data_IF_778096992952
#
_entry.id   IF_778096992952
#
_cell.length_a   1.000
_cell.length_b   1.000
_cell.length_c   1.000
_cell.angle_alpha   90.00
_cell.angle_beta   90.00
_cell.angle_gamma   90.00
#
_symmetry.space_group_name_H-M   'P 1'
#
loop_
_entity.id
_entity.type
_entity.pdbx_description
1 polymer ?
#
# COMPACT_ATOMS: atom_id res chain seq x y z
N UNK A 1 -1.28 -12.21 12.36
CA UNK A 1 -1.39 -10.82 12.18
C UNK A 1 -0.75 -10.33 11.06
N UNK A 2 -1.61 -10.01 10.11
CA UNK A 2 -1.07 -9.53 9.01
C UNK A 2 -0.60 -8.34 8.40
N UNK A 3 0.17 -7.08 9.12
CA UNK A 3 0.94 -6.30 8.61
C UNK A 3 1.54 -6.37 7.01
N UNK A 4 0.69 -4.71 6.07
CA UNK A 4 1.65 -5.24 4.59
C UNK A 4 1.93 -3.55 4.68
N UNK A 5 2.96 -3.30 4.57
CA UNK A 5 3.60 -1.79 4.21
C UNK A 5 3.77 -1.12 2.60
N UNK A 6 2.95 -0.81 2.29
CA UNK A 6 2.75 -0.51 0.79
C UNK A 6 3.46 1.04 0.74
N UNK A 7 4.90 1.05 -0.08
CA UNK A 7 5.43 2.56 -0.10
C UNK A 7 5.04 2.70 -1.97
N UNK A 8 4.58 3.77 -2.02
CA UNK A 8 3.76 4.07 -3.16
C UNK A 8 4.47 5.18 -3.76
N UNK A 9 5.37 4.64 -4.88
CA UNK A 9 6.28 5.70 -5.97
C UNK A 9 5.80 6.32 -7.07
N UNK A 10 5.75 7.74 -6.54
CA UNK A 10 5.89 8.92 -7.37
C UNK A 10 4.70 8.80 -8.21
N UNK A 11 4.11 9.84 -8.59
CA UNK A 11 3.23 10.52 -9.17
C UNK A 11 3.81 12.06 -9.20
N UNK A 12 3.96 12.27 -11.38
CA UNK A 12 4.33 13.24 -11.86
C UNK A 12 4.27 14.70 -11.14
N UNK A 13 4.67 15.71 -10.86
CA UNK A 13 4.80 17.33 -10.21
C UNK A 13 4.57 17.64 -11.84
N UNK A 14 3.19 18.18 -11.28
CA UNK A 14 1.65 19.03 -12.39
C UNK A 14 3.01 20.28 -13.30
N UNK A 15 2.76 20.40 -14.08
CA UNK A 15 3.46 21.33 -15.09
C UNK A 15 2.15 22.57 -14.53
N UNK A 16 2.26 23.77 -14.54
CA UNK A 16 1.06 24.81 -14.37
C UNK A 16 -0.23 24.85 -15.30
N UNK A 17 -1.20 23.70 -15.26
CA UNK A 17 -2.18 23.74 -15.66
C UNK A 17 -3.47 24.41 -15.02
N UNK A 18 -3.76 25.87 -15.58
CA UNK A 18 -4.85 26.48 -15.11
C UNK A 18 -6.26 25.77 -14.28
N UNK A 19 -5.69 26.28 -13.02
CA UNK A 19 -7.35 26.01 -12.21
C UNK A 19 -8.75 25.56 -13.41
N UNK A 20 -8.89 24.52 -13.36
CA UNK A 20 -10.45 23.67 -13.41
C UNK A 20 -10.50 23.18 -12.10
N UNK A 21 -11.47 24.12 -11.74
CA UNK A 21 -12.59 24.43 -10.49
C UNK A 21 -13.23 23.11 -10.24
N UNK A 22 -12.64 21.64 -9.35
CA UNK A 22 -13.50 21.08 -9.08
C UNK A 22 -14.59 21.63 -8.06
N UNK A 23 -15.57 22.13 -8.75
CA UNK A 23 -16.63 22.71 -7.81
C UNK A 23 -16.84 21.81 -6.36
N UNK A 24 -16.69 22.28 -5.15
CA UNK A 24 -16.91 22.12 -3.81
C UNK A 24 -18.02 21.24 -3.71
N UNK A 25 -18.48 19.96 -3.99
CA UNK A 25 -19.45 19.41 -3.68
C UNK A 25 -19.70 18.86 -2.15
N UNK A 26 -20.28 20.44 -1.65
CA UNK A 26 -21.41 19.66 -0.35
C UNK A 26 -20.24 20.18 1.21
N UNK A 27 -20.49 21.07 1.54
CA UNK A 27 -20.54 21.56 2.72
C UNK A 27 -21.46 20.61 4.11
N UNK A 28 -20.79 19.75 4.58
CA UNK A 28 -21.35 19.04 5.74
C UNK A 28 -20.36 18.33 6.34
N UNK A 29 -19.52 18.97 7.67
CA UNK A 29 -19.00 18.57 8.21
C UNK A 29 -19.46 16.84 8.84
N UNK A 30 -18.68 15.93 9.12
CA UNK A 30 -19.93 14.59 9.31
C UNK A 30 -19.75 14.76 10.67
N UNK A 31 -20.74 13.86 11.47
CA UNK A 31 -20.55 14.04 12.67
C UNK A 31 -19.38 13.08 13.50
N UNK A 32 -18.58 13.06 14.79
CA UNK A 32 -18.01 12.61 15.53
C UNK A 32 -17.91 11.20 15.04
N UNK A 33 -16.70 10.66 14.97
CA UNK A 33 -17.15 8.98 14.38
C UNK A 33 -16.29 8.01 15.93
N UNK A 34 -17.37 6.75 16.01
CA UNK A 34 -16.32 6.17 17.06
C UNK A 34 -15.68 5.09 16.41
N UNK A 35 -14.87 4.85 16.51
CA UNK A 35 -13.75 3.95 15.65
C UNK A 35 -13.54 2.77 16.98
N UNK A 36 -14.13 1.88 16.58
CA UNK A 36 -13.89 0.55 17.03
C UNK A 36 -12.65 -0.39 16.42
N UNK A 37 -11.76 -0.75 17.21
CA UNK A 37 -10.64 -1.26 16.67
C UNK A 37 -11.19 -2.89 17.09
N UNK A 38 -10.80 -3.90 15.89
CA UNK A 38 -11.05 -5.37 16.26
C UNK A 38 -10.37 -5.80 17.27
N UNK A 39 -9.34 -5.34 17.88
CA UNK A 39 -9.01 -5.91 19.35
C UNK A 39 -9.87 -5.97 20.49
N UNK A 40 -11.42 -5.17 20.47
CA UNK A 40 -12.14 -4.67 21.41
C UNK A 40 -11.95 -3.58 22.16
N UNK A 41 -11.45 -2.51 21.24
CA UNK A 41 -11.43 -1.53 22.20
C UNK A 41 -12.48 0.01 21.42
N UNK A 42 -12.99 0.26 21.72
CA UNK A 42 -14.23 1.17 21.43
C UNK A 42 -13.27 2.48 22.12
N UNK A 43 -13.06 3.66 21.50
CA UNK A 43 -13.52 4.62 21.94
C UNK A 43 -14.20 6.19 21.23
N UNK A 44 -15.55 6.26 21.52
CA UNK A 44 -16.24 7.26 20.83
C UNK A 44 -15.69 8.65 21.32
N UNK A 45 -15.73 9.59 20.41
CA UNK A 45 -15.60 11.04 20.68
C UNK A 45 -16.33 11.54 21.55
N UNK A 46 -16.48 11.00 23.11
CA UNK A 46 -16.98 11.93 24.06
C UNK A 46 -15.73 11.89 25.39
N UNK A 47 -16.39 12.68 25.62
CA UNK A 47 -15.39 13.43 27.08
C UNK A 47 -15.96 12.47 28.43
N UNK A 48 -15.70 11.57 28.93
CA UNK A 48 -15.72 10.15 30.20
C UNK A 48 -16.05 9.39 29.20
N UNK A 49 -15.06 7.89 29.12
CA UNK A 49 -15.77 6.84 30.15
C UNK A 49 -14.37 5.58 29.38
N UNK A 50 -14.76 4.82 30.40
CA UNK A 50 -13.78 3.72 30.96
C UNK A 50 -12.84 3.35 29.53
N UNK A 51 -11.70 2.85 30.03
CA UNK A 51 -11.00 1.67 29.25
C UNK A 51 -11.17 0.16 29.83
N UNK A 52 -12.70 -0.35 29.16
CA UNK A 52 -13.22 -1.98 29.41
C UNK A 52 -13.03 -2.42 28.59
N UNK A 53 -11.92 -3.78 28.41
CA UNK A 53 -11.80 -4.67 27.57
C UNK A 53 -13.41 -4.97 26.86
N UNK A 54 -13.76 -5.12 25.61
CA UNK A 54 -14.70 -5.91 24.83
C UNK A 54 -14.68 -6.48 24.68
N UNK A 55 -15.69 -7.86 24.91
CA UNK A 55 -15.28 -9.14 24.61
C UNK A 55 -15.17 -9.71 22.94
N UNK A 56 -14.46 -10.71 22.86
CA UNK A 56 -14.33 -10.82 21.44
C UNK A 56 -15.18 -10.84 20.44
N UNK A 57 -15.11 -9.97 19.71
CA UNK A 57 -16.34 -9.88 18.18
C UNK A 57 -16.41 -11.20 17.88
N UNK A 58 -17.69 -11.96 17.71
CA UNK A 58 -18.41 -13.05 17.56
C UNK A 58 -18.84 -13.13 16.07
N UNK A 59 -19.33 -12.14 15.68
CA UNK A 59 -19.99 -11.20 14.57
C UNK A 59 -19.72 -10.28 13.76
N UNK A 60 -19.07 -10.17 12.80
CA UNK A 60 -19.01 -9.17 11.87
C UNK A 60 -19.96 -7.74 12.10
N UNK A 61 -19.84 -6.97 12.24
CA UNK A 61 -21.06 -5.79 12.26
C UNK A 61 -21.20 -5.70 10.56
N UNK A 62 -22.62 -4.99 10.36
CA UNK A 62 -23.11 -5.07 9.47
C UNK A 62 -22.41 -4.03 8.22
N UNK A 63 -21.78 -3.35 8.29
CA UNK A 63 -20.93 -1.80 7.77
C UNK A 63 -19.65 -3.20 6.90
N UNK A 64 -19.41 -4.19 7.62
CA UNK A 64 -18.34 -4.73 6.94
C UNK A 64 -18.80 -5.73 5.94
N UNK A 65 -20.10 -6.35 6.27
CA UNK A 65 -20.63 -7.39 5.46
C UNK A 65 -20.41 -7.16 4.05
N UNK A 66 -19.82 -8.03 2.88
CA UNK A 66 -19.89 -7.75 1.64
C UNK A 66 -20.93 -9.01 0.77
N UNK A 67 -22.41 -8.73 0.94
CA UNK A 67 -22.73 -9.82 0.28
C UNK A 67 -23.02 -9.88 -1.33
N UNK A 68 -21.96 -9.14 -2.07
CA UNK A 68 -21.73 -9.07 -3.56
C UNK A 68 -20.46 -9.31 -4.01
N UNK A 69 -19.41 -9.87 -2.93
CA UNK A 69 -18.52 -10.52 -3.29
C UNK A 69 -19.02 -11.97 -3.03
N UNK A 70 -18.72 -12.87 -4.66
CA UNK A 70 -18.95 -14.23 -4.34
C UNK A 70 -17.63 -14.80 -4.13
N UNK A 71 -17.16 -15.04 -2.81
CA UNK A 71 -16.03 -15.54 -2.10
C UNK A 71 -16.14 -17.32 -3.03
N UNK A 72 -15.77 -16.79 -3.71
CA UNK A 72 -14.77 -18.53 -4.48
C UNK A 72 -13.94 -18.19 -3.39
N UNK A 73 -13.70 -18.69 -2.08
CA UNK A 73 -12.29 -19.36 -1.19
C UNK A 73 -11.52 -20.08 -2.37
N UNK A 74 -10.74 -19.39 -3.03
CA UNK A 74 -9.76 -20.36 -3.71
C UNK A 74 -8.80 -20.68 -2.64
N UNK A 75 -9.70 -21.79 -2.07
CA UNK A 75 -8.66 -23.01 -1.70
C UNK A 75 -7.71 -23.31 -2.85
N UNK A 76 -6.41 -22.77 -1.97
CA UNK A 76 -5.20 -23.79 -3.02
C UNK A 76 -5.56 -25.21 -3.97
N UNK A 77 -6.24 -24.80 -4.90
CA UNK A 77 -6.71 -25.63 -5.68
C UNK A 77 -4.71 -25.57 -6.17
N UNK A 78 -4.39 -26.89 -6.46
CA UNK A 78 -2.54 -27.29 -6.75
C UNK A 78 -2.71 -27.04 -8.57
N UNK A 79 -3.73 -27.16 -9.39
CA UNK A 79 -3.76 -26.85 -10.35
C UNK A 79 -4.25 -26.27 -11.49
N UNK A 80 -3.60 -24.86 -10.76
CA UNK A 80 -3.99 -23.70 -12.34
C UNK A 80 -2.56 -22.58 -12.12
N UNK A 81 -1.46 -23.55 -12.16
CA UNK A 81 -0.34 -23.53 -13.07
C UNK A 81 0.12 -21.64 -12.80
N UNK A 82 -0.12 -20.61 -12.88
CA UNK A 82 0.21 -19.32 -12.86
C UNK A 82 0.88 -18.32 -11.91
N UNK A 83 2.15 -18.32 -11.57
CA UNK A 83 2.22 -17.56 -10.17
C UNK A 83 3.04 -16.33 -11.72
N UNK A 84 2.96 -15.27 -10.14
CA UNK A 84 3.61 -14.32 -10.40
C UNK A 84 4.99 -14.40 -10.59
N UNK A 85 5.32 -13.19 -11.62
CA UNK A 85 6.43 -13.47 -12.74
C UNK A 85 7.91 -13.13 -11.57
N UNK A 86 8.92 -13.48 -11.13
CA UNK A 86 9.85 -13.57 -10.32
C UNK A 86 11.29 -12.62 -10.99
N UNK A 87 11.47 -11.07 -10.59
CA UNK A 87 12.28 -10.63 -11.28
C UNK A 87 13.67 -10.59 -10.46
N UNK A 88 14.88 -10.25 -11.12
CA UNK A 88 16.42 -10.31 -10.50
C UNK A 88 16.95 -9.13 -10.47
N UNK A 89 16.89 -8.33 -9.55
CA UNK A 89 17.12 -7.03 -9.68
C UNK A 89 18.54 -6.92 -10.15
N UNK A 90 19.60 -7.96 -9.27
CA UNK A 90 21.31 -7.88 -9.57
C UNK A 90 21.69 -8.00 -10.77
N UNK A 91 20.54 -8.86 -11.74
CA UNK A 91 20.42 -9.32 -13.19
C UNK A 91 20.22 -8.06 -13.53
N UNK A 92 19.21 -7.44 -13.62
CA UNK A 92 18.85 -6.55 -14.40
C UNK A 92 20.03 -5.39 -14.62
N UNK A 93 20.52 -5.01 -13.14
CA UNK A 93 21.68 -3.60 -13.15
C UNK A 93 23.22 -4.55 -13.53
N UNK A 94 23.31 -5.82 -13.71
CA UNK A 94 24.29 -6.44 -14.73
C UNK A 94 24.48 -6.46 -16.29
N UNK A 95 23.09 -5.89 -16.49
CA UNK A 95 23.06 -6.00 -18.22
C UNK A 95 22.23 -7.00 -18.75
N UNK A 96 22.12 -7.87 -17.81
CA UNK A 96 21.12 -9.31 -18.39
C UNK A 96 19.99 -8.89 -19.15
N UNK A 97 20.24 -8.91 -20.46
CA UNK A 97 19.45 -8.86 -21.51
C UNK A 97 17.78 -9.97 -21.77
N UNK A 98 18.12 -11.40 -20.92
CA UNK A 98 17.06 -12.07 -20.90
C UNK A 98 16.09 -11.95 -20.11
N UNK A 99 16.76 -11.13 -18.44
CA UNK A 99 16.05 -11.08 -17.72
C UNK A 99 15.34 -9.28 -17.82
N UNK A 100 15.96 -8.76 -18.79
CA UNK A 100 15.39 -7.68 -19.31
C UNK A 100 13.77 -7.63 -19.93
N UNK A 101 14.33 -8.24 -20.61
CA UNK A 101 12.56 -9.13 -21.72
C UNK A 101 12.02 -9.63 -20.92
N UNK A 102 12.28 -10.24 -19.40
CA UNK A 102 11.29 -11.14 -18.95
C UNK A 102 10.54 -9.86 -17.81
N UNK A 103 11.04 -8.73 -17.61
CA UNK A 103 10.97 -7.70 -16.86
C UNK A 103 10.13 -7.26 -17.73
N UNK A 104 10.01 -6.59 -19.57
CA UNK A 104 9.01 -6.40 -20.16
C UNK A 104 8.04 -7.18 -20.36
N UNK A 105 7.81 -8.37 -20.00
CA UNK A 105 6.94 -9.25 -20.43
C UNK A 105 6.04 -9.41 -18.43
N UNK A 106 6.68 -9.29 -18.00
CA UNK A 106 6.02 -9.42 -16.83
C UNK A 106 5.33 -8.09 -16.38
N UNK A 107 5.47 -6.71 -17.26
CA UNK A 107 5.05 -5.31 -16.87
C UNK A 107 3.38 -5.20 -17.62
N UNK A 108 3.71 -6.06 -18.83
CA UNK A 108 2.80 -6.69 -20.16
C UNK A 108 1.58 -7.27 -19.77
N UNK A 109 2.23 -8.41 -19.40
CA UNK A 109 1.00 -9.41 -19.01
C UNK A 109 0.18 -9.69 -17.59
N UNK A 110 1.11 -9.16 -17.06
CA UNK A 110 0.88 -8.84 -15.64
C UNK A 110 0.39 -8.26 -14.60
N UNK A 111 1.48 -6.76 -15.25
CA UNK A 111 1.54 -5.70 -14.19
C UNK A 111 1.99 -5.66 -12.61
N UNK A 112 2.72 -7.24 -12.59
CA UNK A 112 2.49 -7.34 -11.26
C UNK A 112 4.16 -8.57 -10.97
N UNK A 113 4.66 -8.09 -10.40
CA UNK A 113 6.13 -8.87 -10.29
C UNK A 113 6.46 -8.98 -8.82
N UNK A 114 7.41 -10.43 -8.68
CA UNK A 114 8.09 -10.40 -7.28
C UNK A 114 9.37 -9.84 -7.47
N UNK A 115 10.34 -8.95 -6.64
CA UNK A 115 12.05 -8.46 -6.79
C UNK A 115 12.62 -9.16 -5.67
N UNK A 116 13.58 -9.81 -6.68
CA UNK A 116 14.30 -10.86 -5.44
C UNK A 116 15.91 -9.80 -6.07
N UNK A 117 17.08 -10.40 -4.57
CA UNK A 117 18.29 -9.62 -4.89
C UNK A 117 18.13 -8.28 -5.01
N UNK A 118 17.10 -7.37 -4.28
CA UNK A 118 17.07 -6.08 -4.82
C UNK A 118 17.73 -5.01 -3.80
N UNK A 119 18.99 -5.56 -3.35
CA UNK A 119 19.81 -4.46 -2.36
C UNK A 119 19.31 -4.02 -1.46
N UNK A 120 18.36 -3.95 -0.87
CA UNK A 120 18.35 -3.41 0.14
C UNK A 120 18.18 -4.37 1.75
N UNK A 121 19.02 -3.81 2.44
CA UNK A 121 19.87 -5.06 3.45
C UNK A 121 18.39 -5.94 4.15
N UNK A 122 18.85 -7.25 4.13
CA UNK A 122 17.65 -8.03 4.99
C UNK A 122 17.64 -7.38 6.43
N UNK A 123 18.86 -7.11 7.25
CA UNK A 123 18.68 -6.64 8.26
C UNK A 123 17.37 -5.11 8.90
N UNK A 124 17.73 -4.21 7.67
CA UNK A 124 16.89 -2.94 7.60
C UNK A 124 15.28 -3.46 7.87
N UNK A 125 15.24 -4.54 6.65
CA UNK A 125 13.93 -4.97 6.16
C UNK A 125 13.70 -5.86 7.93
N UNK A 126 14.38 -6.27 8.43
CA UNK A 126 13.63 -7.15 9.53
C UNK A 126 12.97 -6.45 10.51
N UNK A 127 14.48 -5.24 10.48
CA UNK A 127 13.81 -3.94 11.55
C UNK A 127 12.55 -3.68 11.52
N UNK A 128 12.07 -2.94 10.67
CA UNK A 128 11.14 -2.06 10.22
C UNK A 128 9.72 -3.32 10.49
N UNK A 129 10.25 -4.63 10.00
CA UNK A 129 8.96 -5.35 9.91
C UNK A 129 8.66 -5.18 11.28
N UNK A 130 9.86 -5.51 12.46
CA UNK A 130 9.31 -6.16 13.94
C UNK A 130 8.68 -4.67 14.34
N UNK A 131 9.11 -3.70 13.98
CA UNK A 131 8.81 -2.13 14.81
C UNK A 131 7.65 -1.78 13.86
N UNK A 132 7.33 -1.90 12.88
CA UNK A 132 6.06 -2.35 12.20
C UNK A 132 5.01 -2.31 13.06
N UNK A 133 5.26 -4.06 13.96
CA UNK A 133 4.29 -4.76 14.79
C UNK A 133 4.06 -4.27 15.43
N UNK A 134 5.42 -3.61 16.33
CA UNK A 134 5.35 -3.31 17.55
C UNK A 134 4.51 -2.42 17.14
N UNK A 135 4.73 -1.06 16.84
CA UNK A 135 3.62 0.16 16.54
C UNK A 135 2.08 -0.14 16.55
N UNK A 136 1.73 -1.38 15.79
CA UNK A 136 0.33 -1.64 15.56
C UNK A 136 -0.32 -2.20 16.70
N UNK A 137 1.03 -2.99 17.66
CA UNK A 137 0.23 -3.29 19.36
C UNK A 137 0.70 -2.49 20.27
N UNK A 138 0.69 -1.04 19.85
CA UNK A 138 0.91 0.11 21.40
C UNK A 138 -0.55 0.29 21.28
N UNK A 139 -1.03 0.71 23.06
CA UNK A 139 -1.87 1.11 23.55
C UNK A 139 -2.64 2.07 22.18
N UNK A 140 -3.85 2.14 22.21
CA UNK A 140 -5.15 2.61 21.34
C UNK A 140 -4.52 4.22 21.44
N UNK A 141 -4.40 4.47 22.97
CA UNK A 141 -4.13 6.31 23.14
C UNK A 141 -2.82 6.46 23.01
N UNK A 142 -1.91 5.42 22.38
CA UNK A 142 -0.67 6.25 21.96
C UNK A 142 -0.86 6.37 20.57
N UNK A 143 -1.75 5.16 19.89
CA UNK A 143 -2.14 5.22 18.25
C UNK A 143 -2.92 6.47 18.24
N UNK A 144 -3.76 6.94 18.89
CA UNK A 144 -4.64 8.57 18.52
C UNK A 144 -3.62 9.35 18.83
N UNK A 145 -2.27 9.74 18.94
CA UNK A 145 -2.10 10.70 18.59
C UNK A 145 -1.72 11.07 17.06
N UNK A 146 -1.58 9.90 16.52
CA UNK A 146 -1.33 9.79 15.02
C UNK A 146 -3.03 9.57 14.80
N UNK A 147 -3.95 9.80 14.76
CA UNK A 147 -5.24 9.75 14.28
C UNK A 147 -5.63 10.50 13.26
N UNK A 148 -6.02 10.49 11.77
CA UNK A 148 -6.42 10.96 10.42
C UNK A 148 -7.15 12.20 11.17
N UNK A 149 -7.21 13.53 10.62
CA UNK A 149 -7.81 14.63 11.03
C UNK A 149 -9.01 14.50 9.76
N UNK A 150 -10.29 14.94 10.47
CA UNK A 150 -11.22 15.36 9.49
C UNK A 150 -10.49 15.60 7.70
N UNK A 151 -11.53 15.28 6.36
CA UNK A 151 -11.01 15.68 5.54
C UNK A 151 -8.72 15.06 5.09
N UNK A 152 -8.52 14.56 6.12
CA UNK A 152 -7.13 14.20 5.74
C UNK A 152 -7.18 12.45 5.80
N UNK A 153 -5.95 12.23 4.87
CA UNK A 153 -5.88 11.24 4.23
C UNK A 153 -4.61 10.29 5.41
N UNK A 154 -4.02 11.31 6.17
CA UNK A 154 -2.58 10.45 6.42
C UNK A 154 -2.65 10.55 7.93
N UNK A 155 -1.93 9.48 8.26
CA UNK A 155 -2.12 9.37 9.94
C UNK A 155 -3.07 7.61 10.11
N UNK A 156 -3.15 7.82 11.25
CA UNK A 156 -3.58 6.40 11.64
C UNK A 156 -5.36 6.22 11.73
N UNK A 157 -5.49 5.30 10.62
CA UNK A 157 -7.03 4.89 10.17
C UNK A 157 -7.48 4.12 9.18
N UNK A 158 -8.81 4.42 8.76
CA UNK A 158 -8.98 3.73 7.43
C UNK A 158 -9.09 4.70 5.96
N UNK A 159 -9.13 3.99 5.27
CA UNK A 159 -8.91 4.78 3.59
C UNK A 159 -10.29 4.94 3.49
N UNK A 160 -10.30 6.16 3.05
CA UNK A 160 -11.52 6.94 2.13
C UNK A 160 -13.20 6.47 2.63
N UNK A 161 -12.91 7.04 4.04
CA UNK A 161 -14.78 6.85 4.90
C UNK A 161 -14.77 8.23 4.47
N UNK A 162 -16.19 8.22 3.26
CA UNK A 162 -16.82 8.93 2.67
C UNK A 162 -18.48 9.37 3.06
N UNK A 163 -19.12 8.21 3.49
CA UNK A 163 -20.65 8.32 4.03
C UNK A 163 -20.77 7.43 5.13
N UNK A 164 -21.46 7.69 5.97
CA UNK A 164 -22.25 6.67 7.28
C UNK A 164 -22.38 5.53 6.86
N UNK A 165 -23.14 5.21 5.09
CA UNK A 165 -23.86 3.73 4.85
C UNK A 165 -22.66 3.37 3.63
N UNK A 166 -21.29 3.72 3.96
CA UNK A 166 -20.52 3.42 3.09
C UNK A 166 -19.88 2.28 3.55
N UNK A 167 -19.81 1.01 3.20
CA UNK A 167 -19.19 -0.32 3.33
C UNK A 167 -17.93 -0.29 3.81
N UNK A 168 -17.20 -0.82 4.93
CA UNK A 168 -16.08 -0.43 5.26
C UNK A 168 -14.92 -1.66 5.27
N UNK A 169 -13.99 -1.70 4.48
CA UNK A 169 -12.92 -2.63 4.94
C UNK A 169 -12.29 -3.03 6.47
N UNK A 170 -11.97 -4.63 6.27
CA UNK A 170 -11.27 -4.83 7.28
C UNK A 170 -10.32 -4.92 7.52
N UNK A 171 -9.65 -3.81 7.73
CA UNK A 171 -8.50 -3.42 7.88
C UNK A 171 -8.43 -2.27 8.11
N UNK A 172 -7.26 -1.39 8.79
CA UNK A 172 -7.44 0.02 9.28
C UNK A 172 -5.49 -0.27 9.07
N UNK A 173 -4.70 1.03 9.34
CA UNK A 173 -3.35 1.47 8.63
C UNK A 173 -2.96 2.53 9.02
N UNK A 174 -1.63 3.41 8.90
CA UNK A 174 -1.16 4.35 9.02
C UNK A 174 -0.49 4.58 7.98
N UNK A 175 -0.74 5.92 6.91
CA UNK A 175 -0.55 6.86 5.83
C UNK A 175 0.58 7.83 6.36
N UNK A 176 1.79 8.12 5.58
CA UNK A 176 2.28 9.09 5.58
C UNK A 176 2.93 9.20 4.19
N UNK A 177 2.47 10.75 3.89
CA UNK A 177 3.47 11.73 2.36
C UNK A 177 4.96 11.42 3.11
N UNK A 178 5.98 10.51 2.83
CA UNK A 178 7.53 10.66 2.85
C UNK A 178 8.13 11.81 2.41
N UNK A 179 7.34 11.97 0.70
CA UNK A 179 8.61 12.77 -0.43
C UNK A 179 7.68 13.37 -1.08
N UNK A 180 8.27 15.02 -1.42
CA UNK A 180 8.95 15.52 -1.08
C UNK A 180 8.96 15.78 0.32
N UNK A 181 10.09 16.25 0.96
CA UNK A 181 10.25 16.42 2.67
C UNK A 181 8.75 17.72 3.20
N UNK A 182 9.06 18.35 2.13
CA UNK A 182 8.11 19.65 2.07
C UNK A 182 6.61 19.38 2.34
N UNK A 183 5.73 18.03 2.47
CA UNK A 183 4.92 17.19 2.34
C UNK A 183 4.77 16.47 3.76
N UNK A 184 5.97 16.46 4.80
CA UNK A 184 5.78 15.87 5.71
C UNK A 184 5.18 16.63 6.50
N UNK A 185 3.59 15.95 7.56
CA UNK A 185 3.44 16.06 8.60
C UNK A 185 4.19 16.27 10.02
N UNK A 186 4.09 17.42 10.79
CA UNK A 186 5.17 17.69 11.85
C UNK A 186 4.31 16.43 12.94
N UNK A 187 3.24 16.11 13.27
CA UNK A 187 2.89 15.54 14.15
C UNK A 187 2.58 14.33 13.75
N UNK A 188 3.27 13.67 12.93
CA UNK A 188 3.05 11.92 12.39
C UNK A 188 4.70 11.60 12.41
N UNK A 189 5.61 11.40 10.96
CA UNK A 189 6.58 11.08 10.79
C UNK A 189 7.46 11.42 12.20
N UNK A 190 7.53 12.59 12.44
CA UNK A 190 9.08 12.88 13.57
C UNK A 190 8.30 12.54 14.82
N UNK A 191 7.04 11.90 15.23
CA UNK A 191 6.36 11.78 16.36
C UNK A 191 6.51 10.33 17.12
N UNK A 192 6.47 9.77 15.89
CA UNK A 192 6.86 7.86 15.67
C UNK A 192 8.04 7.60 17.21
N UNK A 193 7.53 6.89 17.70
CA UNK A 193 8.77 6.52 18.63
C UNK A 193 10.03 5.62 18.28
N UNK A 194 11.18 6.42 19.29
CA UNK A 194 12.47 5.48 19.12
C UNK A 194 12.38 4.18 19.16
N UNK A 195 13.21 3.29 18.72
CA UNK A 195 13.72 3.31 17.47
C UNK A 195 13.32 3.39 16.02
N UNK A 196 11.92 2.87 16.13
CA UNK A 196 11.16 3.05 14.83
C UNK A 196 11.13 4.68 14.09
N UNK A 197 11.65 5.47 14.41
CA UNK A 197 11.05 6.66 13.56
C UNK A 197 12.73 6.69 12.74
N UNK A 198 14.02 6.22 13.42
CA UNK A 198 14.98 6.87 12.72
C UNK A 198 15.44 5.46 11.54
N UNK A 199 15.18 4.14 12.10
CA UNK A 199 15.22 3.36 11.00
C UNK A 199 14.23 3.07 9.91
N UNK A 200 12.76 3.88 10.40
CA UNK A 200 12.16 3.53 8.90
C UNK A 200 12.76 5.12 8.00
N UNK A 201 13.16 6.19 8.39
CA UNK A 201 13.79 7.16 8.06
C UNK A 201 14.93 6.64 7.07
N UNK A 202 15.45 5.95 7.58
CA UNK A 202 16.94 5.10 6.68
C UNK A 202 16.07 3.85 5.50
N UNK A 203 14.88 3.41 6.13
CA UNK A 203 14.33 2.66 5.26
C UNK A 203 13.43 3.36 4.10
N UNK A 204 12.73 4.46 4.18
CA UNK A 204 12.28 5.04 3.21
C UNK A 204 13.22 5.26 1.92
N UNK A 205 14.28 5.71 1.99
CA UNK A 205 15.33 6.13 1.57
C UNK A 205 15.64 4.79 0.23
N UNK A 206 15.38 3.58 0.50
CA UNK A 206 15.70 2.52 0.07
C UNK A 206 14.39 2.32 -1.25
N UNK A 207 13.18 1.73 -0.83
CA UNK A 207 12.34 1.68 -1.95
C UNK A 207 12.47 3.17 -3.00
N UNK A 208 12.49 4.55 -2.56
CA UNK A 208 12.66 5.44 -3.31
C UNK A 208 14.03 5.08 -4.40
N UNK A 209 14.95 4.61 -3.87
CA UNK A 209 16.23 4.43 -4.88
C UNK A 209 16.06 3.11 -5.80
N UNK A 210 14.98 2.09 -5.45
CA UNK A 210 14.99 0.91 -5.55
C UNK A 210 13.85 1.50 -7.41
N UNK A 211 12.89 2.05 -6.45
CA UNK A 211 12.01 2.73 -7.48
C UNK A 211 12.28 3.33 -9.00
N UNK A 212 13.47 4.10 -8.27
CA UNK A 212 13.94 4.66 -9.74
C UNK A 212 14.63 3.77 -10.54
N UNK A 213 16.08 2.91 -10.06
CA UNK A 213 16.24 1.83 -10.49
C UNK A 213 14.94 0.92 -11.32
N UNK A 214 14.45 0.53 -10.94
CA UNK A 214 12.96 -0.31 -11.78
C UNK A 214 12.32 0.62 -12.89
N UNK A 215 12.28 1.85 -12.72
CA UNK A 215 12.00 2.90 -13.56
C UNK A 215 12.95 2.75 -14.56
N UNK A 216 14.18 3.05 -14.67
CA UNK A 216 15.03 3.09 -15.09
C UNK A 216 15.49 1.28 -16.07
N UNK A 217 15.02 0.51 -15.35
CA UNK A 217 15.25 -0.64 -16.26
C UNK A 217 14.17 -0.80 -17.44
N UNK A 218 12.77 -0.43 -16.67
CA UNK A 218 11.96 0.08 -17.45
C UNK A 218 12.05 0.53 -18.94
N UNK A 219 12.45 2.24 -18.72
CA UNK A 219 12.76 2.41 -19.72
C UNK A 219 14.00 1.80 -21.03
N UNK A 220 14.66 1.07 -20.28
CA UNK A 220 15.44 0.56 -20.88
C UNK A 220 14.81 -0.63 -22.13
N UNK A 221 14.18 -1.43 -21.36
CA UNK A 221 13.18 -2.69 -21.80
C UNK A 221 12.36 -1.66 -23.26
N UNK A 222 11.69 -0.81 -22.97
CA UNK A 222 10.44 0.23 -23.49
C UNK A 222 11.69 1.10 -24.49
N UNK A 223 13.08 1.17 -24.37
CA UNK A 223 13.65 1.64 -25.59
C UNK A 223 13.75 3.09 -25.47
N UNK A 224 13.30 3.49 -24.30
CA UNK A 224 12.62 5.14 -24.37
C UNK A 224 14.23 5.81 -23.70
N UNK A 225 14.58 7.15 -23.89
CA UNK A 225 15.69 7.81 -23.20
C UNK A 225 15.22 8.30 -21.73
N UNK A 226 16.61 8.03 -20.86
CA UNK A 226 16.80 7.56 -19.91
C UNK A 226 16.14 8.95 -18.73
N UNK A 227 16.31 9.76 -19.72
CA UNK A 227 15.91 11.56 -19.33
C UNK A 227 14.79 11.85 -18.98
N UNK A 228 13.71 10.63 -19.95
CA UNK A 228 12.27 10.96 -20.40
C UNK A 228 11.94 10.61 -18.82
N UNK A 229 12.24 9.70 -18.45
CA UNK A 229 11.53 8.81 -17.17
C UNK A 229 11.92 9.85 -16.07
N UNK A 230 13.22 9.96 -16.32
CA UNK A 230 13.68 10.98 -15.09
C UNK A 230 13.02 11.78 -14.67
N UNK A 231 12.64 12.88 -15.65
CA UNK A 231 11.68 14.17 -15.75
C UNK A 231 10.18 13.41 -15.72
N UNK A 232 9.56 12.41 -15.61
CA UNK A 232 8.70 11.72 -15.17
C UNK A 232 8.07 11.73 -13.71
N UNK A 233 9.57 11.23 -13.26
CA UNK A 233 9.21 10.56 -12.17
C UNK A 233 10.40 10.83 -11.11
N UNK A 234 11.56 11.83 -11.55
CA UNK A 234 12.62 11.69 -10.69
C UNK A 234 11.86 12.37 -9.38
N UNK A 235 10.94 13.86 -9.41
CA UNK A 235 11.33 14.33 -8.16
C UNK A 235 9.51 13.99 -7.62
N UNK A 236 9.20 13.04 -8.02
CA UNK A 236 7.53 12.39 -7.49
C UNK A 236 7.40 12.57 -6.21
N UNK A 237 5.89 12.29 -5.72
CA UNK A 237 5.73 12.31 -4.75
C UNK A 237 6.11 11.01 -4.19
N UNK A 238 6.49 10.58 -3.24
CA UNK A 238 6.62 9.42 -2.22
C UNK A 238 5.35 9.20 -1.28
N UNK A 239 4.98 7.86 -0.60
CA UNK A 239 3.79 7.64 0.12
C UNK A 239 4.05 6.41 0.53
N UNK A 240 3.95 5.90 2.16
CA UNK A 240 4.14 4.80 2.77
C UNK A 240 2.45 4.30 3.63
N UNK A 241 2.16 3.44 2.88
CA UNK A 241 0.93 3.06 4.03
C UNK A 241 1.21 1.58 4.70
N UNK A 242 0.84 1.47 5.94
CA UNK A 242 1.23 0.22 6.71
C UNK A 242 0.05 0.27 6.69
N UNK A 243 -0.22 -1.27 6.50
CA UNK A 243 -1.70 -1.71 6.50
C UNK A 243 -1.77 -3.00 7.46
N UNK A 244 -2.95 -3.26 8.07
CA UNK A 244 -3.15 -4.11 9.19
C UNK A 244 -4.66 -4.52 9.37
N UNK A 245 -4.91 -6.01 9.14
CA UNK A 245 -5.82 -6.60 8.88
C UNK A 245 -5.48 -7.65 10.20
N UNK A 246 -6.48 -7.25 10.96
CA UNK A 246 -6.88 -8.36 12.50
C UNK A 246 -7.42 -9.43 11.60
N UNK A 247 -7.46 -10.33 12.79
CA UNK A 247 -8.41 -11.53 12.57
C UNK A 247 -9.79 -11.28 12.42
N UNK A 248 -10.68 -11.98 11.51
CA UNK A 248 -11.63 -12.12 11.15
C UNK A 248 -13.03 -13.54 11.71
N UNK A 249 -13.99 -13.21 12.69
CA UNK A 249 -14.67 -14.28 13.12
C UNK A 249 -15.39 -14.75 11.74
N UNK A 250 -15.31 -13.97 10.57
CA UNK A 250 -16.27 -14.43 9.68
C UNK A 250 -15.83 -13.79 8.33
N UNK A 251 -14.54 -14.24 7.77
CA UNK A 251 -13.64 -14.47 6.65
C UNK A 251 -14.08 -14.60 5.69
N UNK A 252 -15.08 -15.06 5.51
CA UNK A 252 -16.29 -15.20 4.13
C UNK A 252 -17.11 -14.07 4.17
N UNK A 253 -17.12 -12.92 4.82
CA UNK A 253 -18.26 -11.95 4.90
C UNK A 253 -17.62 -10.54 4.60
N UNK A 254 -16.07 -10.47 4.47
CA UNK A 254 -14.91 -9.52 5.28
C UNK A 254 -14.34 -9.20 3.63
N UNK A 255 -14.00 -8.06 3.66
CA UNK A 255 -12.79 -8.16 2.30
C UNK A 255 -11.92 -7.31 2.97
N UNK A 256 -10.53 -7.43 3.01
CA UNK A 256 -9.46 -7.09 3.85
C UNK A 256 -9.25 -5.38 3.04
N UNK A 257 -8.75 -4.99 1.95
CA UNK A 257 -8.93 -4.27 1.13
C UNK A 257 -10.08 -4.29 -0.18
N UNK A 258 -10.89 -3.01 -0.39
CA UNK A 258 -11.52 -3.70 -1.62
C UNK A 258 -10.98 -3.59 -2.77
N UNK A 259 -10.99 -4.28 -3.63
CA UNK A 259 -10.73 -4.30 -5.12
C UNK A 259 -10.10 -3.09 -5.54
N UNK A 260 -9.25 -2.83 -6.19
CA UNK A 260 -8.91 -1.43 -6.87
C UNK A 260 -7.57 -1.60 -7.64
N UNK A 261 -7.53 -0.59 -8.68
CA UNK A 261 -6.26 -0.02 -9.30
C UNK A 261 -5.28 0.88 -8.46
N UNK A 262 -3.99 1.08 -8.40
CA UNK A 262 -3.44 1.46 -7.77
C UNK A 262 -2.83 3.10 -8.06
N UNK A 263 -3.39 4.34 -7.69
CA UNK A 263 -3.38 5.51 -8.28
C UNK A 263 -2.08 6.30 -8.77
N UNK A 264 -0.62 5.45 -8.52
CA UNK A 264 0.37 5.61 -8.69
C UNK A 264 1.18 5.51 -9.95
N UNK A 265 2.68 5.81 -9.96
CA UNK A 265 3.43 5.43 -11.05
C UNK A 265 3.44 3.59 -10.51
N UNK A 266 4.11 3.67 -9.45
CA UNK A 266 4.67 2.63 -8.82
C UNK A 266 4.61 2.21 -7.26
N UNK A 267 4.07 0.47 -7.29
CA UNK A 267 4.17 0.38 -5.98
C UNK A 267 5.14 -0.76 -5.63
N UNK A 268 5.76 -0.24 -4.26
CA UNK A 268 6.53 -1.52 -3.76
C UNK A 268 5.91 -2.04 -2.40
N UNK A 269 5.48 -3.35 -2.52
CA UNK A 269 5.19 -3.59 -1.04
C UNK A 269 6.16 -4.65 -0.81
N UNK A 270 6.19 -4.80 0.56
CA UNK A 270 6.62 -4.92 1.78
C UNK A 270 5.62 -6.43 2.33
N UNK A 271 5.63 -7.54 2.47
CA UNK A 271 4.81 -8.47 3.29
C UNK A 271 5.64 -8.60 4.44
N UNK A 272 4.95 -8.11 5.02
CA UNK A 272 5.63 -8.06 6.90
C UNK A 272 5.78 -9.57 7.69
N UNK A 273 4.89 -10.15 6.98
CA UNK A 273 4.28 -11.79 7.61
C UNK A 273 4.17 -12.80 6.70
N UNK A 274 4.39 -13.69 6.63
CA UNK A 274 4.14 -14.93 5.50
C UNK A 274 2.86 -14.95 5.21
N UNK A 275 2.09 -14.39 5.78
CA UNK A 275 0.06 -15.00 5.63
C UNK A 275 -0.12 -14.84 3.73
N UNK A 276 -1.01 -15.18 3.64
CA UNK A 276 -1.59 -15.69 1.96
C UNK A 276 -2.37 -14.42 2.42
N UNK A 277 -3.36 -13.43 1.49
CA UNK A 277 -3.97 -12.45 1.14
C UNK A 277 -4.11 -11.48 0.51
N UNK A 278 -2.99 -11.55 -0.76
CA UNK A 278 -2.80 -10.66 -1.57
C UNK A 278 -3.62 -11.62 -2.78
N UNK A 279 -4.46 -10.83 -3.76
CA UNK A 279 -5.25 -11.45 -4.47
C UNK A 279 -4.79 -10.40 -5.95
N UNK A 280 -4.52 -10.93 -7.43
CA UNK A 280 -4.88 -9.74 -8.20
C UNK A 280 -5.24 -10.84 -9.15
N UNK A 281 -5.93 -9.37 -10.00
CA UNK A 281 -7.12 -10.18 -11.13
C UNK A 281 -6.29 -10.13 -12.56
N UNK A 282 -6.31 -11.97 -12.81
CA UNK A 282 -5.49 -11.74 -14.10
C UNK A 282 -6.89 -12.35 -14.91
N UNK A 283 -6.58 -12.08 -16.64
CA UNK A 283 -7.74 -12.83 -17.25
C UNK A 283 -9.10 -12.88 -16.81
N UNK A 284 -9.66 -11.97 -15.65
CA UNK A 284 -11.22 -11.99 -15.21
C UNK A 284 -10.74 -13.30 -13.87
N UNK A 285 -10.06 -14.03 -13.58
CA UNK A 285 -9.78 -14.41 -12.43
C UNK A 285 -8.85 -13.91 -11.52
N UNK A 286 -9.32 -14.27 -10.14
CA UNK A 286 -8.96 -13.92 -8.73
C UNK A 286 -7.32 -14.95 -8.94
N UNK A 287 -5.75 -14.13 -9.25
CA UNK A 287 -5.05 -15.52 -9.10
C UNK A 287 -4.37 -14.69 -7.44
N UNK A 288 -4.42 -15.65 -6.48
CA UNK A 288 -3.65 -15.72 -5.43
C UNK A 288 -1.78 -15.37 -5.19
N UNK A 289 -1.32 -14.43 -4.85
CA UNK A 289 0.30 -14.05 -4.57
C UNK A 289 0.42 -14.76 -3.49
N UNK A 290 1.70 -15.46 -4.04
CA UNK A 290 2.49 -16.48 -2.33
C UNK A 290 4.09 -15.64 -2.71
N UNK A 291 4.19 -14.43 -1.68
CA UNK A 291 5.03 -14.07 -1.60
C UNK A 291 6.47 -15.04 -1.17
N UNK A 292 7.71 -14.62 -1.69
CA UNK A 292 8.48 -15.13 -1.40
C UNK A 292 9.62 -14.53 -0.44
N UNK A 293 10.44 -15.20 0.33
CA UNK A 293 11.23 -14.80 1.38
C UNK A 293 12.19 -13.97 1.07
N UNK A 294 12.51 -12.90 1.46
CA UNK A 294 13.14 -11.68 0.98
C UNK A 294 12.94 -10.87 -0.16
N UNK A 295 12.01 -10.71 -1.07
CA UNK A 295 11.36 -10.37 -1.76
C UNK A 295 10.39 -9.19 -1.92
N UNK A 296 10.19 -7.98 -2.42
CA UNK A 296 9.48 -7.21 -2.25
C UNK A 296 8.24 -7.72 -3.82
N UNK A 297 6.79 -7.25 -3.90
CA UNK A 297 6.00 -7.32 -4.72
C UNK A 297 5.65 -6.11 -5.19
N UNK A 298 6.21 -6.04 -6.58
CA UNK A 298 5.82 -4.29 -7.50
C UNK A 298 4.72 -5.24 -8.36
N UNK A 299 4.07 -3.68 -8.10
CA UNK A 299 3.40 -3.47 -9.27
C UNK A 299 3.14 -1.89 -10.05
N UNK A 300 2.31 -1.87 -11.15
CA UNK A 300 2.56 -0.84 -12.49
C UNK A 300 0.91 -0.07 -11.73
N UNK A 301 0.99 1.03 -11.98
CA UNK A 301 -0.36 2.17 -11.40
C UNK A 301 -0.54 2.86 -12.35
N UNK A 302 -1.81 3.10 -12.39
CA UNK A 302 -2.92 3.91 -13.57
C UNK A 302 -2.05 4.64 -14.06
N UNK A 303 -0.66 5.60 -12.82
CA UNK A 303 -0.19 6.91 -13.57
C UNK A 303 0.58 6.23 -14.94
N UNK A 304 1.66 5.45 -14.42
CA UNK A 304 2.63 4.81 -15.02
C UNK A 304 2.13 4.36 -16.31
N UNK A 305 0.91 3.19 -16.16
CA UNK A 305 -0.10 2.80 -17.09
C UNK A 305 -0.48 3.97 -18.24
N UNK A 306 -0.71 4.72 -17.99
CA UNK A 306 -1.63 6.19 -19.02
C UNK A 306 -0.01 7.15 -19.47
N UNK A 307 0.68 7.41 -18.55
CA UNK A 307 2.29 7.64 -19.22
C UNK A 307 3.01 6.76 -20.45
N UNK A 308 2.38 5.34 -20.07
CA UNK A 308 3.13 4.77 -21.58
C UNK A 308 2.42 4.08 -22.52
N UNK A 309 1.22 4.33 -22.23
CA UNK A 309 0.08 4.42 -23.56
C UNK A 309 0.38 5.80 -24.16
N UNK A 310 0.85 6.98 -23.81
CA UNK A 310 0.58 8.17 -24.28
C UNK A 310 2.08 8.03 -25.15
N UNK A 311 3.35 7.43 -24.32
CA UNK A 311 4.14 7.74 -25.34
C UNK A 311 4.10 6.44 -26.50
N UNK A 312 3.58 5.34 -26.30
CA UNK A 312 3.49 4.38 -26.95
C UNK A 312 2.55 4.86 -28.21
N UNK A 313 1.81 5.54 -28.25
CA UNK A 313 0.77 5.50 -29.28
C UNK A 313 0.91 7.40 -30.09
N UNK A 314 2.19 7.45 -29.88
CA UNK A 314 3.26 8.56 -30.47
C UNK A 314 3.84 8.07 -31.82
#
# INVERSE_FOLDING_TARGET
MAAKATTIASSPAEPSIKEQAVKPMMTKVPPRYVRRDVKGVMICNDDNSSTEQLPPLTTVPPRYVRPEIDHPLIRNDESSAEQLPVIDMHKLVSGDDSELEKLDRACKDWGFFQLINHGVRCSLVEKVKAETLDFFDLPIDEKRKFWQQPGDIEGFGQLFIASEEQKLDWGYGFTLFTLPTYLRKLHLLPKLPLPFRDDLEVYLSEPKNLALKILDQMAKALRMDPNDMKELFGNGVQSLRMNYYPPCPQPEQVIGINSHCDASALTILLPINQMDGLQIKKDGKLVAVRPLPDAFIVNIGDILEVTLIICYSL
#
